data_IF_371141891275
#
_entry.id   IF_371141891275
#
_cell.length_a   1.000
_cell.length_b   1.000
_cell.length_c   1.000
_cell.angle_alpha   90.00
_cell.angle_beta   90.00
_cell.angle_gamma   90.00
#
_symmetry.space_group_name_H-M   'P 1'
#
loop_
_entity.id
_entity.type
_entity.pdbx_description
1 polymer ?
#
# COMPACT_ATOMS: atom_id res chain seq x y z
N UNK A 1 2.24 -8.02 -25.18
CA UNK A 1 1.26 -8.32 -24.06
C UNK A 1 0.05 -7.50 -23.29
N UNK A 2 -1.08 -8.12 -22.59
CA UNK A 2 -2.03 -7.33 -22.07
C UNK A 2 -1.75 -7.18 -20.88
N UNK A 3 -1.76 -5.89 -20.23
CA UNK A 3 -1.01 -5.23 -19.04
C UNK A 3 -2.06 -6.16 -17.78
N UNK A 4 -1.51 -6.62 -16.53
CA UNK A 4 -2.31 -7.18 -15.81
C UNK A 4 -3.58 -6.23 -15.03
N UNK A 5 -4.23 -6.66 -15.12
CA UNK A 5 -5.57 -5.94 -14.39
C UNK A 5 -5.66 -5.95 -13.14
N UNK A 6 -5.23 -5.01 -12.43
CA UNK A 6 -5.17 -4.96 -10.96
C UNK A 6 -6.08 -4.53 -9.67
N UNK A 7 -6.33 -4.66 -8.56
CA UNK A 7 -7.19 -3.96 -7.63
C UNK A 7 -6.19 -3.68 -6.50
N UNK A 8 -5.77 -2.86 -5.91
CA UNK A 8 -5.58 -2.47 -4.67
C UNK A 8 -6.17 -2.32 -3.77
N UNK A 9 -6.46 -3.15 -2.58
CA UNK A 9 -7.07 -2.76 -1.03
C UNK A 9 -6.22 -2.61 -0.29
N UNK A 10 -7.14 -1.36 0.58
CA UNK A 10 -6.00 -0.79 1.63
C UNK A 10 -6.88 0.42 2.39
N UNK A 11 -6.55 0.98 2.84
CA UNK A 11 -7.09 2.17 3.68
C UNK A 11 -6.21 3.44 3.89
N UNK A 12 -5.86 3.90 2.60
CA UNK A 12 -5.26 4.99 2.05
C UNK A 12 -4.02 5.41 2.90
N UNK A 13 -2.97 4.26 2.94
CA UNK A 13 -1.58 4.67 3.41
C UNK A 13 -0.77 3.24 2.70
N UNK A 14 -0.69 2.31 3.00
CA UNK A 14 0.13 1.48 2.35
C UNK A 14 -0.23 1.03 0.69
N UNK A 15 -1.52 0.73 0.23
CA UNK A 15 -1.90 1.12 -0.80
C UNK A 15 -1.63 1.99 -1.78
N UNK A 16 -1.83 3.06 -1.46
CA UNK A 16 -0.83 4.04 -2.37
C UNK A 16 0.73 4.06 -2.63
N UNK A 17 0.97 3.63 -1.21
CA UNK A 17 2.81 4.12 -1.36
C UNK A 17 3.29 2.79 -1.85
N UNK A 18 2.23 1.18 -1.93
CA UNK A 18 2.70 0.12 -3.01
C UNK A 18 2.35 0.68 -4.58
N UNK A 19 1.29 1.48 -4.75
CA UNK A 19 1.04 2.30 -5.66
C UNK A 19 2.19 2.88 -6.45
N UNK A 20 2.51 4.15 -5.75
CA UNK A 20 3.81 5.18 -5.81
C UNK A 20 4.80 4.17 -6.31
N UNK A 21 5.43 3.17 -5.21
CA UNK A 21 7.03 2.78 -5.49
C UNK A 21 7.11 1.62 -6.30
N UNK A 22 5.61 1.20 -6.94
CA UNK A 22 5.95 -0.13 -7.81
C UNK A 22 5.17 -0.31 -9.36
N UNK A 23 3.95 0.75 -8.64
CA UNK A 23 2.94 0.47 -9.74
C UNK A 23 2.83 1.47 -10.83
N UNK A 24 2.84 3.01 -9.94
CA UNK A 24 3.02 4.20 -10.78
C UNK A 24 4.05 3.78 -12.00
N UNK A 25 3.54 4.62 -13.06
CA UNK A 25 4.20 4.67 -14.68
C UNK A 25 4.98 2.51 -14.91
N UNK A 26 4.37 1.56 -14.46
CA UNK A 26 4.69 0.40 -14.77
C UNK A 26 3.93 -0.25 -16.17
N UNK A 27 3.91 -0.24 -16.54
CA UNK A 27 3.31 -0.68 -18.23
C UNK A 27 3.00 -2.23 -18.23
N UNK A 28 3.38 -2.66 -17.16
CA UNK A 28 2.90 -4.60 -16.94
C UNK A 28 1.57 -4.38 -16.29
N UNK A 29 1.31 -3.44 -15.55
CA UNK A 29 0.15 -3.46 -15.16
C UNK A 29 -0.67 -2.11 -15.19
N UNK A 30 -1.97 -2.80 -15.16
CA UNK A 30 -3.83 -1.52 -15.48
C UNK A 30 -4.41 -1.62 -13.84
N UNK A 31 -3.88 -0.30 -13.00
CA UNK A 31 -4.57 -0.53 -12.24
C UNK A 31 -5.73 0.30 -12.20
N UNK A 32 -7.15 -0.82 -11.56
CA UNK A 32 -8.58 -0.46 -12.18
C UNK A 32 -8.74 0.36 -11.18
N UNK A 33 -8.69 0.00 -9.68
CA UNK A 33 -9.35 0.90 -8.54
C UNK A 33 -8.52 0.38 -7.59
N UNK A 34 -8.55 1.81 -6.65
CA UNK A 34 -8.03 1.18 -4.82
C UNK A 34 -9.64 0.82 -5.05
N UNK A 35 -9.35 -0.11 -3.35
CA UNK A 35 -10.78 0.18 -2.57
C UNK A 35 -10.50 0.61 -1.23
N UNK A 36 -11.19 1.08 -0.20
CA UNK A 36 -10.98 1.63 0.95
C UNK A 36 -12.10 0.90 1.84
N UNK A 37 -12.02 0.54 3.05
CA UNK A 37 -12.56 0.54 4.47
C UNK A 37 -11.90 1.46 5.02
N UNK A 38 -12.88 2.09 6.25
CA UNK A 38 -12.62 2.94 7.21
C UNK A 38 -12.44 4.30 6.97
N UNK A 39 -12.53 5.12 6.24
CA UNK A 39 -12.64 6.72 5.97
C UNK A 39 -13.83 6.99 6.09
N UNK A 40 -14.22 7.76 6.20
CA UNK A 40 -15.69 8.53 6.01
C UNK A 40 -15.38 8.84 4.67
N UNK A 41 -16.14 9.22 3.95
CA UNK A 41 -16.26 10.38 2.55
C UNK A 41 -15.22 9.86 1.96
N UNK A 42 -14.07 8.80 1.70
CA UNK A 42 -13.29 8.13 0.55
C UNK A 42 -13.83 7.58 -0.43
N UNK A 43 -14.68 6.88 -0.29
CA UNK A 43 -15.63 6.46 -1.58
C UNK A 43 -16.16 7.08 -2.56
N UNK A 44 -15.94 6.91 -3.93
CA UNK A 44 -16.18 7.88 -4.92
C UNK A 44 -15.13 8.68 -5.12
N UNK A 45 -13.87 8.75 -4.14
CA UNK A 45 -12.71 9.54 -4.72
C UNK A 45 -12.04 9.47 -5.48
N UNK A 46 -11.29 9.82 -6.18
CA UNK A 46 -10.08 9.67 -7.43
C UNK A 46 -8.85 9.98 -6.69
N UNK A 47 -8.37 9.05 -6.97
CA UNK A 47 -6.53 8.81 -6.49
C UNK A 47 -5.85 9.89 -7.41
N UNK A 48 -5.48 10.99 -7.31
CA UNK A 48 -5.14 12.03 -8.04
C UNK A 48 -4.31 12.22 -9.40
N UNK A 49 -4.25 12.36 -10.18
CA UNK A 49 -3.77 12.41 -11.79
C UNK A 49 -2.47 12.94 -11.24
N UNK A 50 -2.44 13.90 -10.54
CA UNK A 50 -0.82 14.99 -10.47
C UNK A 50 -0.20 13.53 -9.91
N UNK A 51 -0.66 12.46 -8.96
CA UNK A 51 0.29 11.45 -8.36
C UNK A 51 -0.19 10.45 -9.07
N UNK A 52 -0.48 9.75 -10.18
CA UNK A 52 -0.87 8.82 -10.56
C UNK A 52 -0.29 8.30 -11.54
N UNK A 53 0.73 9.22 -11.96
CA UNK A 53 1.69 9.63 -13.21
C UNK A 53 1.15 9.35 -14.25
N UNK A 54 2.03 9.49 -15.47
CA UNK A 54 1.73 9.36 -16.59
C UNK A 54 0.53 8.53 -17.25
N UNK A 55 0.59 7.10 -16.89
CA UNK A 55 -0.41 6.00 -17.31
C UNK A 55 -1.98 6.38 -16.92
N UNK A 56 -2.08 7.41 -16.00
CA UNK A 56 -3.48 7.70 -15.12
C UNK A 56 -3.82 9.26 -15.36
N UNK A 57 -3.75 9.37 -16.68
CA UNK A 57 -3.84 11.17 -16.45
C UNK A 57 -5.26 11.32 -15.82
N UNK A 58 -6.30 11.04 -16.12
CA UNK A 58 -7.54 11.11 -15.27
C UNK A 58 -7.74 10.46 -13.78
N UNK A 59 -6.29 10.12 -13.09
CA UNK A 59 -6.50 9.35 -12.00
C UNK A 59 -6.98 7.90 -11.89
N UNK A 60 -7.40 7.92 -10.34
CA UNK A 60 -7.73 6.23 -10.40
C UNK A 60 -8.83 5.69 -9.28
N UNK A 61 -10.04 5.54 -9.36
CA UNK A 61 -10.75 5.36 -8.92
C UNK A 61 -11.02 4.45 -7.41
N UNK A 62 -11.79 5.35 -6.46
CA UNK A 62 -11.79 4.55 -5.15
C UNK A 62 -12.85 4.33 -4.95
N UNK A 63 -13.57 2.56 -4.78
CA UNK A 63 -14.67 2.29 -4.36
C UNK A 63 -14.47 1.72 -2.99
N UNK A 64 -15.81 1.08 -2.35
CA UNK A 64 -15.87 0.59 -0.95
C UNK A 64 -15.33 -0.64 -1.16
N UNK A 65 -14.67 -1.08 -0.57
CA UNK A 65 -14.77 -2.51 -0.34
C UNK A 65 -15.69 -3.47 -0.19
N UNK A 66 -16.62 -2.90 0.20
CA UNK A 66 -17.96 -4.21 -0.28
C UNK A 66 -18.52 -4.08 -2.05
N UNK A 67 -17.58 -3.43 -2.84
CA UNK A 67 -17.94 -3.75 -3.96
C UNK A 67 -16.51 -4.76 -4.21
N UNK A 68 -15.64 -5.11 -4.10
CA UNK A 68 -14.55 -5.71 -4.23
C UNK A 68 -14.63 -6.97 -5.11
N UNK A 69 -16.23 -7.69 -5.05
CA UNK A 69 -16.26 -9.02 -5.76
C UNK A 69 -17.17 -8.67 -6.76
N UNK A 70 -17.70 -7.46 -6.79
CA UNK A 70 -18.71 -6.77 -8.24
C UNK A 70 -17.38 -6.72 -9.09
N UNK A 71 -16.46 -5.99 -8.63
CA UNK A 71 -15.23 -5.10 -9.33
C UNK A 71 -15.14 -5.94 -9.92
N UNK A 72 -14.19 -7.03 -9.16
CA UNK A 72 -13.33 -8.65 -9.84
C UNK A 72 -14.17 -8.67 -10.87
N UNK A 73 -15.48 -9.05 -10.95
CA UNK A 73 -16.46 -9.49 -12.00
C UNK A 73 -16.17 -9.40 -12.99
N UNK A 74 -17.01 -8.19 -13.00
CA UNK A 74 -16.97 -6.94 -13.84
C UNK A 74 -16.01 -6.27 -14.46
N UNK A 75 -14.65 -6.07 -13.92
CA UNK A 75 -13.81 -5.63 -15.11
C UNK A 75 -12.34 -6.73 -14.85
N UNK A 76 -12.88 -8.09 -14.87
CA UNK A 76 -12.36 -9.02 -14.95
C UNK A 76 -10.65 -9.02 -14.11
N UNK A 77 -10.57 -8.41 -13.05
CA UNK A 77 -9.64 -8.32 -12.50
C UNK A 77 -8.74 -10.07 -12.47
N UNK A 78 -7.33 -10.08 -12.35
CA UNK A 78 -6.74 -11.11 -12.59
C UNK A 78 -5.69 -11.00 -11.03
N UNK A 79 -5.50 -10.06 -10.56
CA UNK A 79 -4.56 -9.05 -9.32
C UNK A 79 -5.34 -8.86 -8.60
N UNK A 80 -5.09 -9.05 -7.04
CA UNK A 80 -6.02 -7.99 -6.06
C UNK A 80 -4.71 -8.02 -4.91
N UNK A 81 -4.64 -6.75 -4.79
CA UNK A 81 -2.75 -6.64 -4.05
C UNK A 81 -3.67 -6.21 -2.73
N UNK A 82 -2.93 -7.04 -1.87
CA UNK A 82 -3.42 -6.46 -0.24
C UNK A 82 -2.65 -5.94 0.18
N UNK A 83 -2.62 -4.82 0.91
CA UNK A 83 -2.10 -3.56 1.38
C UNK A 83 -2.28 -2.44 2.50
N UNK A 84 -3.40 -3.87 3.25
CA UNK A 84 -3.31 -3.31 4.89
C UNK A 84 -2.02 -4.04 5.68
N UNK A 85 -2.34 -3.09 6.54
CA UNK A 85 -0.74 -3.33 7.94
C UNK A 85 -1.28 -3.73 9.38
N UNK A 86 -2.55 -3.42 9.77
CA UNK A 86 -3.12 -3.71 10.97
C UNK A 86 -4.07 -4.58 10.97
N UNK A 87 -4.28 -5.58 10.30
CA UNK A 87 -5.56 -6.53 10.17
C UNK A 87 -5.14 -8.12 10.92
N UNK A 88 -5.59 -8.60 11.40
CA UNK A 88 -5.33 -9.96 12.20
C UNK A 88 -4.86 -10.81 11.03
N UNK A 89 -4.14 -11.94 11.35
CA UNK A 89 -3.88 -12.81 10.08
C UNK A 89 -4.75 -13.61 9.83
N UNK A 90 -5.84 -13.72 10.88
CA UNK A 90 -7.39 -14.49 10.18
C UNK A 90 -7.99 -14.05 9.34
N UNK A 91 -8.16 -12.22 9.80
CA UNK A 91 -8.95 -11.16 8.05
C UNK A 91 -7.94 -11.50 7.11
N UNK A 92 -6.39 -11.53 6.82
CA UNK A 92 -5.62 -11.45 6.13
C UNK A 92 -6.47 -12.94 5.26
N UNK A 93 -6.26 -13.50 5.83
CA UNK A 93 -6.70 -15.36 5.14
C UNK A 93 -7.92 -15.19 4.98
N UNK A 94 -9.30 -14.69 5.80
CA UNK A 94 -10.31 -14.88 4.93
C UNK A 94 -10.71 -13.83 3.76
N UNK A 95 -10.09 -13.11 3.42
CA UNK A 95 -10.10 -11.65 2.59
C UNK A 95 -9.10 -12.57 1.40
N UNK A 96 -8.16 -13.10 1.23
CA UNK A 96 -7.65 -14.06 0.46
C UNK A 96 -8.59 -14.98 -0.25
N UNK A 97 -8.59 -15.67 0.33
CA UNK A 97 -9.89 -16.83 0.42
C UNK A 97 -10.66 -16.17 -0.39
N UNK A 98 -11.33 -15.08 -0.30
CA UNK A 98 -12.46 -14.40 -1.14
C UNK A 98 -12.46 -14.17 -2.82
N UNK A 99 -11.01 -13.81 -2.45
CA UNK A 99 -10.43 -12.87 -3.85
C UNK A 99 -10.22 -14.31 -5.05
N UNK A 100 -9.69 -15.28 -3.83
CA UNK A 100 -9.46 -16.18 -4.40
C UNK A 100 -10.47 -17.24 -5.42
N UNK A 101 -11.50 -17.12 -4.78
CA UNK A 101 -13.17 -18.14 -4.60
C UNK A 101 -13.40 -16.79 -5.98
N UNK A 102 -13.31 -15.58 -5.97
CA UNK A 102 -13.85 -14.72 -7.21
C UNK A 102 -13.10 -15.12 -8.90
N UNK A 103 -12.10 -15.80 -8.32
CA UNK A 103 -10.93 -16.16 -9.80
C UNK A 103 -9.94 -15.22 -10.00
N UNK A 104 -9.28 -14.25 -8.76
CA UNK A 104 -8.37 -13.17 -8.80
C UNK A 104 -7.08 -13.66 -8.11
N UNK A 105 -6.01 -13.61 -8.44
CA UNK A 105 -5.07 -13.57 -7.39
C UNK A 105 -4.60 -13.06 -6.27
N UNK A 106 -4.80 -13.56 -5.11
CA UNK A 106 -4.15 -12.39 -4.12
C UNK A 106 -2.89 -12.62 -4.02
N UNK A 107 -2.18 -11.33 -3.46
CA UNK A 107 -1.00 -10.83 -3.30
C UNK A 107 -1.00 -10.26 -2.50
N UNK A 108 0.50 -10.81 -1.79
CA UNK A 108 1.05 -9.64 -0.54
C UNK A 108 2.41 -9.21 -0.92
N UNK A 109 2.57 -7.87 -1.36
CA UNK A 109 4.30 -6.88 -1.56
C UNK A 109 4.88 -7.53 -0.58
N UNK A 110 5.73 -7.87 -1.09
CA UNK A 110 7.61 -7.86 -0.25
C UNK A 110 7.99 -6.61 -0.16
N UNK A 111 8.90 -6.19 1.23
CA UNK A 111 9.71 -4.99 1.05
C UNK A 111 10.53 -4.90 0.25
N UNK A 112 11.04 -5.89 -0.63
CA UNK A 112 12.39 -5.29 -1.33
C UNK A 112 12.06 -4.22 -3.22
N UNK A 113 10.36 -4.46 -3.27
CA UNK A 113 9.57 -4.01 -3.98
C UNK A 113 9.30 -2.39 -3.73
N UNK A 114 8.71 -2.50 -2.79
CA UNK A 114 7.86 -1.04 -1.88
C UNK A 114 9.02 -0.38 -1.20
N UNK A 115 10.29 -0.81 -0.67
CA UNK A 115 11.35 0.31 -0.16
C UNK A 115 11.32 0.81 -1.29
N UNK A 116 11.96 2.49 -0.27
CA UNK A 116 12.10 3.65 -1.06
C UNK A 116 13.68 3.05 -0.57
N UNK A 117 14.67 3.66 -2.20
CA UNK A 117 15.96 3.60 -1.85
C UNK A 117 16.57 4.55 -1.06
N UNK A 118 17.10 4.59 0.08
CA UNK A 118 17.87 5.97 0.49
C UNK A 118 19.48 5.72 0.15
N UNK A 119 19.45 7.07 0.24
CA UNK A 119 21.02 7.58 0.31
C UNK A 119 21.86 7.83 1.34
N UNK A 120 21.48 7.10 2.25
CA UNK A 120 21.88 7.33 3.64
C UNK A 120 21.75 6.38 4.53
N UNK A 121 22.48 6.05 5.61
CA UNK A 121 22.22 5.01 6.32
C UNK A 121 20.88 5.02 7.29
N UNK A 122 19.80 4.48 7.54
CA UNK A 122 18.82 4.42 8.02
C UNK A 122 18.66 3.40 9.06
N UNK A 123 18.04 3.95 9.92
CA UNK A 123 18.34 3.21 11.89
C UNK A 123 16.44 3.33 12.23
N UNK A 124 16.28 1.89 11.89
CA UNK A 124 15.06 1.90 12.26
C UNK A 124 14.38 1.86 13.79
N UNK A 125 13.50 2.55 14.73
CA UNK A 125 13.25 2.02 15.58
C UNK A 125 12.05 1.46 15.77
N UNK A 126 12.20 0.57 16.26
CA UNK A 126 10.74 -0.37 16.05
C UNK A 126 10.13 -0.51 17.94
N UNK A 127 8.79 -0.70 17.61
CA UNK A 127 8.36 -1.45 19.01
C UNK A 127 7.45 -2.71 19.00
N UNK A 128 7.17 -3.32 19.80
CA UNK A 128 5.54 -4.51 19.39
C UNK A 128 4.40 -4.07 20.14
N UNK A 129 4.43 -2.32 20.94
CA UNK A 129 3.24 -1.76 21.14
C UNK A 129 3.54 -0.49 21.16
N UNK A 130 2.18 0.27 21.24
CA UNK A 130 2.09 1.58 21.73
C UNK A 130 2.86 2.07 22.98
N UNK A 131 3.45 3.18 23.53
CA UNK A 131 3.92 3.86 24.92
C UNK A 131 5.42 2.93 25.04
N UNK A 132 5.55 1.82 24.29
CA UNK A 132 7.05 1.43 24.62
C UNK A 132 8.73 2.38 24.16
N UNK A 133 8.49 3.24 24.75
CA UNK A 133 9.54 4.14 24.59
C UNK A 133 10.10 4.43 22.92
N UNK A 134 9.47 4.22 22.04
CA UNK A 134 10.21 4.21 20.32
C UNK A 134 10.69 5.82 20.40
N UNK A 135 9.84 6.66 20.74
CA UNK A 135 10.50 8.30 20.44
C UNK A 135 11.37 8.89 21.94
N UNK A 136 11.50 8.07 23.13
CA UNK A 136 12.58 8.45 23.59
C UNK A 136 13.86 7.54 22.97
N UNK A 137 14.02 6.57 22.80
CA UNK A 137 14.84 6.16 22.61
C UNK A 137 15.72 6.51 20.84
N UNK A 138 14.48 6.75 20.25
CA UNK A 138 15.23 7.47 18.92
C UNK A 138 15.97 8.83 19.08
N UNK A 139 15.22 9.29 20.33
CA UNK A 139 16.21 10.62 20.60
C UNK A 139 17.53 10.47 21.42
N UNK A 140 17.67 9.26 22.20
CA UNK A 140 19.12 8.83 22.65
C UNK A 140 19.70 8.33 21.38
N UNK A 141 19.54 7.59 20.68
CA UNK A 141 20.55 7.10 19.47
C UNK A 141 20.83 8.54 18.62
N UNK A 142 19.63 9.42 18.65
CA UNK A 142 19.97 10.33 17.93
C UNK A 142 20.93 11.64 18.61
N UNK A 143 20.93 11.50 20.02
CA UNK A 143 22.05 11.99 20.92
C UNK A 143 23.14 11.47 20.59
N UNK A 144 23.35 10.30 20.93
CA UNK A 144 24.75 9.70 20.53
C UNK A 144 25.48 9.30 19.25
N UNK A 145 24.42 9.78 18.27
CA UNK A 145 25.19 9.98 16.57
C UNK A 145 26.24 11.35 16.43
N UNK A 146 24.63 12.53 17.41
CA UNK A 146 25.35 13.83 17.26
C UNK A 146 26.68 13.95 18.14
N UNK A 147 26.79 13.03 18.84
CA UNK A 147 27.91 13.41 20.08
C UNK A 147 28.97 12.80 18.99
N UNK A 148 28.95 11.92 18.01
CA UNK A 148 29.44 10.93 17.72
C UNK A 148 29.82 12.04 16.25
N UNK A 149 29.52 13.15 16.14
CA UNK A 149 30.03 14.18 15.00
C UNK A 149 28.90 14.12 13.58
N UNK A 150 27.78 12.83 13.86
CA UNK A 150 27.06 12.68 12.55
C UNK A 150 26.01 13.60 12.33
N UNK A 151 25.88 13.73 11.33
CA UNK A 151 24.64 14.42 10.66
C UNK A 151 23.49 13.80 10.93
N UNK A 152 22.19 14.46 11.43
CA UNK A 152 21.43 13.26 11.88
C UNK A 152 19.83 14.12 11.62
N UNK A 153 19.30 13.84 10.97
CA UNK A 153 17.62 14.90 10.53
C UNK A 153 17.03 14.57 11.91
#
# INVERSE_FOLDING_TARGET
>A
MSRTKTLIMGAAGRDFHNFNTFYRDNDQYDIIAFTATQIPDIEDRIYPSELAGSLYPNGIPIYDESELLSLISKHNIEEVVFSYSDLSHVDVMHKGAIVNAAGADFKMMGMRRTAVKSTKPVIGICAIRTGCGKSQTTRRVAEILKGAGKKVA
#
